data_IF_090165931075
#
_entry.id   IF_090165931075
#
_cell.length_a   1.000
_cell.length_b   1.000
_cell.length_c   1.000
_cell.angle_alpha   90.00
_cell.angle_beta   90.00
_cell.angle_gamma   90.00
#
_symmetry.space_group_name_H-M   'P 1'
#
loop_
_entity.id
_entity.type
_entity.pdbx_description
1 polymer ?
#
# COMPACT_ATOMS: atom_id res chain seq x y z
N UNK A 1 -12.31 -16.36 20.71
CA UNK A 1 -11.52 -16.74 19.72
C UNK A 1 -11.33 -15.12 19.03
N UNK A 2 -10.48 -14.77 18.75
CA UNK A 2 -9.84 -13.52 18.25
C UNK A 2 -10.23 -13.59 16.54
N UNK A 3 -10.75 -13.29 15.76
CA UNK A 3 -11.45 -14.02 14.55
C UNK A 3 -9.62 -13.34 14.00
N UNK A 4 -9.31 -14.24 12.61
CA UNK A 4 -7.99 -13.76 11.98
C UNK A 4 -7.84 -12.89 11.00
N UNK A 5 -6.76 -12.55 10.40
CA UNK A 5 -6.77 -11.75 9.32
C UNK A 5 -7.96 -11.48 8.27
N UNK A 6 -8.76 -10.18 7.49
CA UNK A 6 -9.42 -10.20 6.76
C UNK A 6 -8.70 -11.42 5.68
N UNK A 7 -9.74 -12.70 4.93
CA UNK A 7 -9.56 -12.60 3.82
C UNK A 7 -9.82 -12.15 2.50
N UNK A 8 -9.12 -10.89 2.22
CA UNK A 8 -9.40 -10.05 1.45
C UNK A 8 -10.11 -10.55 0.07
N UNK A 9 -8.97 -11.23 -0.58
CA UNK A 9 -9.73 -12.34 -2.16
C UNK A 9 -11.35 -12.56 -1.98
N UNK A 10 -11.33 -13.46 -0.82
CA UNK A 10 -12.49 -13.85 -0.66
C UNK A 10 -13.52 -12.82 -0.33
N UNK A 11 -13.34 -11.80 0.81
CA UNK A 11 -14.37 -10.87 0.75
C UNK A 11 -14.47 -10.20 0.14
N UNK A 12 -13.65 -9.78 -0.88
CA UNK A 12 -13.62 -8.80 -2.19
C UNK A 12 -14.58 -9.22 -3.39
N UNK A 13 -13.86 -10.92 -3.64
CA UNK A 13 -14.88 -11.59 -4.63
C UNK A 13 -16.34 -11.59 -4.42
N UNK A 14 -16.83 -11.84 -2.97
CA UNK A 14 -17.84 -12.04 -2.60
C UNK A 14 -18.84 -10.83 -2.70
N UNK A 15 -18.48 -9.95 -2.05
CA UNK A 15 -18.85 -8.31 -2.45
C UNK A 15 -19.13 -7.65 -3.63
N UNK A 16 -17.81 -8.13 -4.63
CA UNK A 16 -18.27 -7.69 -6.18
C UNK A 16 -19.33 -8.48 -6.75
N UNK A 17 -19.09 -9.79 -6.61
CA UNK A 17 -20.37 -10.91 -7.00
C UNK A 17 -21.66 -9.97 -6.62
N UNK A 18 -21.92 -9.88 -5.49
CA UNK A 18 -22.96 -9.77 -4.48
C UNK A 18 -23.52 -8.71 -5.23
N UNK A 19 -22.94 -7.37 -5.92
CA UNK A 19 -23.10 -6.13 -6.46
C UNK A 19 -23.64 -6.71 -8.07
N UNK A 20 -23.34 -7.78 -8.34
CA UNK A 20 -23.62 -7.96 -9.82
C UNK A 20 -22.69 -7.96 -10.86
N UNK A 21 -21.44 -7.87 -10.36
CA UNK A 21 -20.55 -7.66 -11.24
C UNK A 21 -19.40 -9.58 -11.81
N UNK A 22 -20.03 -9.80 -12.70
CA UNK A 22 -19.57 -11.78 -13.37
C UNK A 22 -18.22 -11.79 -13.58
N UNK A 23 -17.43 -10.74 -12.93
CA UNK A 23 -16.21 -11.04 -13.17
C UNK A 23 -15.09 -10.67 -12.17
N UNK A 24 -15.27 -11.88 -11.24
CA UNK A 24 -13.88 -12.00 -10.35
C UNK A 24 -12.48 -11.42 -10.51
N UNK A 25 -11.84 -10.35 -9.64
CA UNK A 25 -10.90 -10.11 -9.89
C UNK A 25 -9.82 -11.38 -9.93
N UNK A 26 -9.10 -11.33 -11.30
CA UNK A 26 -7.96 -12.52 -11.31
C UNK A 26 -6.31 -11.68 -10.01
N UNK A 27 -6.57 -12.23 -9.28
CA UNK A 27 -4.55 -11.78 -8.59
C UNK A 27 -3.39 -12.66 -9.64
N UNK A 28 -2.63 -11.48 -9.35
CA UNK A 28 -1.12 -12.07 -9.58
C UNK A 28 -1.02 -13.05 -8.74
N UNK A 29 0.17 -13.86 -8.82
CA UNK A 29 0.31 -15.56 -8.70
C UNK A 29 2.10 -15.35 -9.03
N UNK A 30 2.88 -15.79 -8.18
CA UNK A 30 4.05 -16.41 -9.02
C UNK A 30 4.51 -17.80 -8.29
N UNK A 31 4.97 -18.76 -8.57
CA UNK A 31 5.92 -19.70 -8.00
C UNK A 31 7.38 -19.23 -7.31
N UNK A 32 7.95 -18.50 -8.38
CA UNK A 32 9.48 -17.91 -8.02
C UNK A 32 9.18 -16.74 -7.50
N UNK A 33 10.26 -15.99 -6.33
CA UNK A 33 10.16 -15.09 -5.93
C UNK A 33 11.94 -14.76 -5.39
N UNK A 34 12.03 -13.38 -6.63
CA UNK A 34 12.86 -12.70 -6.43
C UNK A 34 13.41 -12.59 -4.90
N UNK A 35 14.64 -12.75 -4.12
CA UNK A 35 15.44 -12.02 -3.43
C UNK A 35 16.95 -11.78 -2.96
N UNK A 36 16.88 -10.68 -3.15
CA UNK A 36 18.14 -10.23 -2.64
C UNK A 36 18.66 -10.02 -1.23
N UNK A 37 20.10 -10.36 -1.01
CA UNK A 37 20.67 -10.46 0.23
C UNK A 37 21.27 -9.06 0.52
N UNK A 38 21.40 -8.92 2.01
CA UNK A 38 21.51 -7.91 2.07
C UNK A 38 23.47 -7.76 1.91
N UNK A 39 23.87 -7.05 1.31
CA UNK A 39 25.80 -6.60 0.95
C UNK A 39 26.39 -5.55 1.98
N UNK A 40 25.68 -4.97 3.00
CA UNK A 40 25.94 -3.83 3.93
C UNK A 40 24.68 -3.96 5.23
N UNK A 41 25.18 -3.04 6.10
CA UNK A 41 24.14 -2.81 7.19
C UNK A 41 23.64 -1.75 6.87
N UNK A 42 22.44 -1.42 7.47
CA UNK A 42 21.19 -0.63 7.39
C UNK A 42 21.71 0.53 7.47
N UNK A 43 22.46 1.05 8.27
CA UNK A 43 23.68 2.30 8.89
C UNK A 43 23.81 2.87 7.39
N UNK A 44 24.26 1.77 6.52
CA UNK A 44 24.87 2.46 4.88
C UNK A 44 24.48 2.30 3.98
N UNK A 45 23.04 2.07 3.98
CA UNK A 45 21.91 2.29 3.10
C UNK A 45 21.03 3.30 2.58
N UNK A 46 21.14 3.87 1.96
CA UNK A 46 19.57 4.63 0.88
C UNK A 46 18.95 4.01 1.21
N UNK A 47 17.50 4.60 2.14
CA UNK A 47 16.18 3.73 1.82
C UNK A 47 15.18 4.95 1.41
N UNK A 48 14.10 4.14 0.27
CA UNK A 48 13.32 4.75 -0.39
C UNK A 48 11.93 4.76 0.39
N UNK A 49 11.06 5.33 0.31
CA UNK A 49 9.74 4.87 0.26
C UNK A 49 8.94 4.89 -0.91
N UNK A 50 8.07 3.47 -1.66
CA UNK A 50 7.59 3.65 -2.15
C UNK A 50 6.16 3.85 -1.91
N UNK A 51 5.29 4.67 -2.62
CA UNK A 51 3.40 4.49 -1.70
C UNK A 51 2.37 4.42 -2.80
N UNK A 52 1.45 3.97 -2.73
CA UNK A 52 0.26 4.31 -3.55
C UNK A 52 -0.53 5.56 -3.12
N UNK A 53 -0.54 6.35 -2.55
CA UNK A 53 -0.62 7.76 -1.84
C UNK A 53 -0.36 8.41 -3.36
N UNK A 54 -1.72 9.46 -3.50
CA UNK A 54 -1.90 10.68 -4.51
C UNK A 54 -1.65 11.56 -4.45
N UNK A 55 -0.66 12.56 -5.59
CA UNK A 55 -0.54 14.06 -5.08
C UNK A 55 -2.08 14.23 -5.03
N UNK A 56 -2.00 15.52 -3.73
CA UNK A 56 -3.31 16.17 -3.94
C UNK A 56 -3.38 17.37 -4.94
N UNK A 57 -4.37 17.79 -5.53
CA UNK A 57 -4.85 17.84 -6.72
C UNK A 57 -5.96 19.42 -6.48
N UNK A 58 -6.13 20.83 -6.25
CA UNK A 58 -6.63 21.31 -5.38
C UNK A 58 -7.77 22.02 -6.40
N UNK A 59 -7.75 20.97 -7.95
CA UNK A 59 -9.06 21.28 -9.02
C UNK A 59 -9.41 20.02 -8.76
N UNK A 60 -9.75 19.12 -8.16
CA UNK A 60 -9.77 17.74 -8.13
C UNK A 60 -10.99 17.69 -7.28
N UNK A 61 -11.74 18.69 -6.56
CA UNK A 61 -12.52 18.49 -5.36
C UNK A 61 -11.89 18.05 -3.88
N UNK A 62 -12.77 17.32 -3.13
CA UNK A 62 -11.93 17.22 -1.70
C UNK A 62 -11.39 15.61 -1.50
N UNK A 63 -10.33 15.57 -1.23
CA UNK A 63 -9.34 14.90 -1.25
C UNK A 63 -8.86 14.35 0.47
N UNK A 64 -9.16 15.57 0.99
CA UNK A 64 -8.84 15.63 3.05
C UNK A 64 -9.51 14.78 3.68
N UNK A 65 -8.91 14.45 4.82
CA UNK A 65 -9.58 13.98 6.21
C UNK A 65 -11.18 13.39 5.90
N UNK A 66 -11.47 11.82 6.28
CA UNK A 66 -12.74 11.94 5.92
C UNK A 66 -13.63 11.94 4.58
N UNK A 67 -12.79 12.42 3.43
CA UNK A 67 -13.84 12.45 1.86
C UNK A 67 -13.84 11.19 1.30
N UNK A 68 -14.98 10.99 0.74
CA UNK A 68 -15.69 10.07 0.23
C UNK A 68 -14.78 9.67 -1.31
N UNK A 69 -14.93 8.25 -1.61
CA UNK A 69 -14.07 8.11 -3.00
C UNK A 69 -13.79 9.35 -4.05
N UNK A 70 -13.38 9.42 -4.15
CA UNK A 70 -12.79 10.25 -5.45
C UNK A 70 -12.11 9.82 -6.65
N UNK A 71 -12.63 9.48 -7.63
CA UNK A 71 -11.95 9.26 -9.00
C UNK A 71 -11.56 9.78 -9.22
N UNK A 72 -11.61 11.20 -9.56
CA UNK A 72 -10.81 12.19 -10.49
C UNK A 72 -9.22 12.41 -9.66
N UNK A 73 -8.76 12.37 -8.07
CA UNK A 73 -7.66 12.52 -7.27
C UNK A 73 -6.63 11.17 -7.90
N UNK A 74 -6.70 10.22 -8.74
CA UNK A 74 -5.95 9.18 -8.65
C UNK A 74 -5.14 9.41 -9.71
N UNK A 75 -3.94 9.12 -9.73
CA UNK A 75 -2.61 9.13 -10.63
C UNK A 75 -2.53 7.52 -11.40
N UNK A 76 -1.81 7.79 -12.88
CA UNK A 76 -2.13 6.73 -13.58
C UNK A 76 -0.13 6.31 -13.77
N UNK A 77 0.50 7.15 -13.69
CA UNK A 77 2.14 6.95 -13.61
C UNK A 77 2.58 6.88 -12.65
N UNK A 78 3.76 6.72 -13.09
CA UNK A 78 4.25 6.45 -11.82
C UNK A 78 5.19 8.13 -11.20
N UNK A 79 4.97 8.56 -10.18
CA UNK A 79 5.74 9.41 -10.04
C UNK A 79 6.93 9.70 -9.05
N UNK A 80 7.34 10.50 -8.91
CA UNK A 80 8.48 11.39 -7.91
C UNK A 80 8.95 12.59 -7.64
N UNK A 81 8.89 12.84 -6.05
CA UNK A 81 8.38 14.00 -5.89
C UNK A 81 9.80 14.12 -4.89
N UNK A 82 10.04 15.16 -4.44
CA UNK A 82 11.50 15.77 -3.50
C UNK A 82 10.76 15.11 -1.95
N UNK A 83 11.99 14.56 -1.13
CA UNK A 83 11.04 14.68 0.02
C UNK A 83 11.43 16.04 1.28
N UNK A 84 11.52 16.88 0.13
CA UNK A 84 11.62 18.40 1.13
C UNK A 84 11.21 19.41 -0.24
N UNK A 85 10.82 20.40 -0.32
CA UNK A 85 9.57 19.89 1.01
C UNK A 85 8.60 18.80 1.01
N UNK A 86 7.90 18.79 2.24
CA UNK A 86 7.23 17.27 1.88
C UNK A 86 6.53 17.37 1.41
N UNK A 87 5.88 16.36 0.20
CA UNK A 87 4.70 16.62 -0.74
C UNK A 87 3.85 16.31 -0.15
N UNK A 88 2.28 16.82 -0.39
CA UNK A 88 0.75 16.71 -0.05
C UNK A 88 0.51 15.81 -1.00
N UNK A 89 0.90 14.28 0.35
CA UNK A 89 -0.14 13.25 -0.56
C UNK A 89 -1.35 13.20 0.33
N UNK A 90 -2.48 12.28 -0.36
CA UNK A 90 -3.59 11.99 0.36
C UNK A 90 -4.23 10.27 -0.23
N UNK A 91 -5.07 9.96 0.35
CA UNK A 91 -5.51 8.61 -0.14
C UNK A 91 -7.26 8.55 -1.21
N UNK A 92 -6.42 8.24 -2.70
CA UNK A 92 -7.72 8.79 -3.63
C UNK A 92 -7.68 7.49 -3.76
N UNK A 93 -7.38 6.00 -2.93
CA UNK A 93 -7.69 5.18 -4.01
C UNK A 93 -9.71 4.96 -3.10
N UNK A 94 -9.99 3.44 -3.95
CA UNK A 94 -11.56 3.46 -3.49
C UNK A 94 -11.69 2.55 -2.83
N UNK A 95 -10.97 1.26 -2.52
CA UNK A 95 -10.99 0.11 -1.25
C UNK A 95 -10.37 0.13 0.19
N UNK A 96 -10.10 1.73 0.10
CA UNK A 96 -9.77 1.55 1.53
C UNK A 96 -10.82 1.58 2.30
N UNK A 97 -10.38 1.25 4.21
CA UNK A 97 -11.59 0.93 4.52
C UNK A 97 -11.45 2.72 5.65
N UNK A 98 -12.11 2.82 4.91
CA UNK A 98 -12.74 4.45 5.01
C UNK A 98 -13.89 4.63 6.28
N UNK A 99 -14.28 3.59 6.92
CA UNK A 99 -15.23 3.74 7.43
C UNK A 99 -14.13 3.39 9.17
N UNK A 100 -12.97 2.91 9.09
CA UNK A 100 -12.25 2.96 10.14
C UNK A 100 -11.13 3.81 10.15
N UNK A 101 -10.57 4.23 8.63
CA UNK A 101 -9.65 5.18 8.38
C UNK A 101 -10.41 6.52 8.13
N UNK A 102 -9.84 7.62 8.80
CA UNK A 102 -9.94 8.81 8.57
C UNK A 102 -8.74 9.57 7.41
N UNK A 103 -7.38 8.77 7.48
CA UNK A 103 -7.00 9.53 6.53
C UNK A 103 -6.27 11.03 7.37
N UNK A 104 -6.46 11.75 8.45
CA UNK A 104 -6.12 12.91 9.24
C UNK A 104 -4.67 12.68 9.47
N UNK A 105 -4.14 11.24 9.90
CA UNK A 105 -2.53 11.61 10.57
C UNK A 105 -2.25 10.51 8.96
N UNK A 106 -1.45 10.80 8.41
CA UNK A 106 -0.74 10.62 7.25
C UNK A 106 0.38 9.50 7.77
N UNK A 107 1.10 9.76 8.96
CA UNK A 107 1.93 8.50 9.49
C UNK A 107 1.38 6.87 9.31
N UNK A 108 0.29 6.96 9.39
CA UNK A 108 -0.07 5.50 9.31
C UNK A 108 -0.54 5.27 7.67
N UNK A 109 -0.39 6.24 7.00
CA UNK A 109 0.14 5.80 5.14
C UNK A 109 0.99 5.82 4.74
N UNK A 110 2.17 6.56 5.56
CA UNK A 110 2.86 7.14 4.87
C UNK A 110 4.20 7.30 6.06
N UNK A 111 5.36 6.75 5.92
CA UNK A 111 5.98 6.63 6.88
C UNK A 111 7.26 7.99 7.14
N UNK A 112 6.92 8.98 6.62
CA UNK A 112 8.34 9.89 6.05
C UNK A 112 8.35 10.40 7.20
N UNK A 113 8.19 10.60 7.99
CA UNK A 113 8.20 11.52 9.57
C UNK A 113 9.26 10.23 10.39
N UNK A 114 9.13 9.60 10.43
CA UNK A 114 9.80 7.61 11.29
C UNK A 114 10.97 7.72 10.11
N UNK A 115 10.91 7.56 8.97
CA UNK A 115 11.86 7.61 8.32
C UNK A 115 13.28 8.81 7.94
N UNK A 116 12.28 10.09 8.02
CA UNK A 116 13.26 11.40 8.50
C UNK A 116 14.32 10.91 9.92
N UNK A 117 13.66 10.65 10.87
CA UNK A 117 14.12 10.17 12.28
C UNK A 117 14.89 9.78 12.34
N UNK A 118 14.65 8.27 11.47
CA UNK A 118 15.55 6.75 11.29
C UNK A 118 17.33 7.44 10.82
N UNK A 119 17.38 8.27 9.83
CA UNK A 119 18.62 8.87 9.60
C UNK A 119 18.99 9.74 9.95
N UNK A 120 17.97 10.70 10.89
CA UNK A 120 19.27 10.89 12.26
C UNK A 120 19.45 10.85 13.15
N UNK A 121 18.70 9.84 12.90
CA UNK A 121 19.22 8.82 14.56
C UNK A 121 20.51 7.96 13.87
N UNK A 122 20.59 7.77 12.63
CA UNK A 122 22.03 7.17 12.10
C UNK A 122 21.47 5.76 11.83
N UNK A 123 20.35 5.24 12.08
CA UNK A 123 20.01 3.45 11.97
C UNK A 123 19.63 3.53 10.19
N UNK A 124 19.59 3.99 9.84
CA UNK A 124 19.71 4.24 8.04
C UNK A 124 20.66 4.93 7.89
N UNK A 125 21.44 4.65 6.52
CA UNK A 125 22.57 5.62 6.02
C UNK A 125 21.96 7.22 5.94
N UNK A 126 20.64 6.42 4.44
CA UNK A 126 20.49 7.88 4.73
C UNK A 126 18.45 7.58 4.05
N UNK A 127 17.57 8.53 4.47
CA UNK A 127 16.32 9.03 3.09
C UNK A 127 17.00 9.19 1.62
N UNK A 128 16.20 8.37 0.99
CA UNK A 128 16.62 8.75 -0.34
C UNK A 128 16.14 10.09 -0.67
N UNK A 129 16.63 10.76 -1.72
CA UNK A 129 15.59 12.61 -1.82
C UNK A 129 14.61 12.48 -2.30
N UNK A 130 13.71 11.74 -2.66
CA UNK A 130 12.59 11.14 -3.29
C UNK A 130 11.60 10.05 -2.69
N UNK A 131 10.23 10.63 -2.93
CA UNK A 131 8.77 9.74 -2.30
C UNK A 131 8.57 9.16 -3.90
N UNK A 132 8.39 8.00 -3.90
CA UNK A 132 8.18 7.39 -5.35
C UNK A 132 6.74 6.83 -5.22
N UNK A 133 5.74 7.12 -6.05
CA UNK A 133 4.34 6.87 -6.32
C UNK A 133 4.00 6.00 -7.26
N UNK A 134 3.23 4.62 -6.65
CA UNK A 134 3.21 3.53 -7.53
C UNK A 134 1.97 3.37 -7.91
N UNK A 135 1.33 3.58 -9.07
CA UNK A 135 -0.45 3.66 -9.83
C UNK A 135 -0.51 2.47 -9.78
N UNK A 136 -2.06 2.47 -9.29
CA UNK A 136 -2.75 1.50 -9.12
C UNK A 136 -3.62 0.61 -10.32
N UNK A 137 -2.45 0.55 -11.52
CA UNK A 137 -3.56 -0.07 -12.31
C UNK A 137 -4.23 -1.08 -12.17
N UNK A 138 -5.57 -1.67 -12.65
CA UNK A 138 -5.90 -2.65 -12.40
C UNK A 138 -5.25 -3.92 -13.60
N UNK A 139 -4.67 -3.50 -14.49
CA UNK A 139 -3.99 -4.23 -15.54
C UNK A 139 -2.24 -4.50 -15.00
N UNK A 140 -2.46 -6.18 -14.79
CA UNK A 140 -0.99 -6.94 -14.35
C UNK A 140 -0.02 -6.35 -15.47
N UNK A 141 -0.75 -6.37 -16.47
CA UNK A 141 0.81 -6.09 -17.52
C UNK A 141 1.23 -5.01 -17.28
N UNK A 142 0.40 -3.76 -17.69
CA UNK A 142 0.89 -2.31 -17.59
C UNK A 142 1.60 -1.81 -16.39
N UNK A 143 1.20 -2.74 -14.91
CA UNK A 143 2.37 -2.62 -13.84
C UNK A 143 3.59 -3.25 -14.16
N UNK A 144 3.65 -4.60 -14.41
CA UNK A 144 5.08 -5.61 -14.57
C UNK A 144 5.97 -4.83 -16.43
N UNK A 145 4.91 -4.41 -17.27
CA UNK A 145 6.07 -3.96 -18.78
C UNK A 145 6.15 -2.79 -18.82
N UNK A 146 5.26 -1.45 -17.98
CA UNK A 146 5.65 -0.30 -17.73
C UNK A 146 5.81 -0.12 -16.78
N UNK A 147 5.10 0.20 -15.85
CA UNK A 147 5.09 1.17 -14.18
C UNK A 147 6.36 0.28 -13.72
N UNK A 148 6.72 -0.77 -13.48
CA UNK A 148 7.91 -1.65 -12.91
C UNK A 148 9.01 -1.27 -13.40
N UNK A 149 9.53 -1.44 -14.61
CA UNK A 149 10.52 -1.00 -15.10
C UNK A 149 10.91 0.48 -15.19
N UNK A 150 9.79 1.21 -15.53
CA UNK A 150 10.11 3.27 -14.96
C UNK A 150 10.75 3.18 -13.54
N UNK A 151 9.47 2.39 -12.38
CA UNK A 151 10.14 2.69 -10.92
C UNK A 151 11.51 1.95 -11.11
N UNK A 152 11.88 1.41 -11.15
CA UNK A 152 13.15 0.51 -10.77
C UNK A 152 14.17 1.68 -11.79
N UNK A 153 14.23 1.71 -12.87
CA UNK A 153 14.75 2.78 -13.48
C UNK A 153 14.98 4.07 -12.99
N UNK A 154 14.46 4.45 -12.15
CA UNK A 154 14.13 5.65 -11.47
C UNK A 154 15.38 5.60 -10.14
N UNK A 155 14.68 4.39 -9.00
CA UNK A 155 15.57 3.99 -7.89
C UNK A 155 16.80 3.53 -8.17
N UNK A 156 17.37 3.21 -9.46
CA UNK A 156 18.60 3.30 -9.75
C UNK A 156 19.48 4.38 -10.11
N UNK A 157 18.92 5.21 -10.94
CA UNK A 157 19.76 6.66 -10.87
C UNK A 157 19.44 6.85 -9.50
N UNK A 158 19.13 6.75 -9.01
CA UNK A 158 19.06 7.59 -7.24
C UNK A 158 19.63 7.11 -6.17
N UNK A 159 20.39 6.07 -6.70
CA UNK A 159 21.36 5.20 -5.90
C UNK A 159 20.54 4.70 -4.55
N UNK A 160 19.58 4.06 -5.08
CA UNK A 160 18.52 3.70 -3.80
C UNK A 160 18.92 2.28 -3.45
N UNK A 161 19.58 2.13 -2.08
CA UNK A 161 19.75 0.29 -1.78
C UNK A 161 18.37 -0.58 -1.47
N UNK A 162 17.65 0.06 -0.74
CA UNK A 162 16.50 -0.61 -0.09
C UNK A 162 15.23 0.47 0.39
N UNK A 163 13.97 -0.59 -0.34
CA UNK A 163 12.56 0.20 -0.08
C UNK A 163 11.51 0.07 0.67
N UNK A 164 11.06 0.52 1.37
CA UNK A 164 10.19 0.31 2.16
C UNK A 164 8.64 0.86 0.94
N UNK A 165 7.16 -0.77 0.87
CA UNK A 165 6.40 -0.04 0.35
C UNK A 165 5.17 -0.31 0.80
N UNK A 166 4.19 1.09 0.78
CA UNK A 166 3.28 1.03 1.30
C UNK A 166 1.74 0.83 0.52
N UNK A 167 1.20 -0.10 0.41
CA UNK A 167 -0.37 0.42 0.07
C UNK A 167 -1.26 0.32 0.64
N UNK A 168 -2.34 0.93 0.23
CA UNK A 168 -3.12 1.44 0.90
C UNK A 168 -4.61 0.64 0.78
N UNK A 169 -4.83 -0.17 -0.33
CA UNK A 169 -5.71 -0.81 -0.55
C UNK A 169 -5.65 -2.24 -0.83
N UNK A 170 -6.54 -3.51 -1.60
CA UNK A 170 -6.58 -4.54 -1.71
C UNK A 170 -5.74 -4.50 -3.56
N UNK A 171 -5.79 -3.86 -4.07
CA UNK A 171 -4.98 -3.44 -5.58
C UNK A 171 -3.79 -2.78 -5.15
N UNK A 172 -3.91 -2.21 -4.42
CA UNK A 172 -2.70 -1.35 -3.93
C UNK A 172 -1.45 -2.61 -3.18
N UNK A 173 -2.18 -3.58 -3.05
CA UNK A 173 -1.02 -4.75 -2.10
C UNK A 173 -0.83 -5.31 -3.24
N UNK A 174 -1.39 -5.98 -4.08
CA UNK A 174 -0.98 -6.42 -5.57
C UNK A 174 0.18 -5.58 -6.55
N UNK A 175 0.05 -4.46 -6.49
CA UNK A 175 0.59 -3.01 -7.35
C UNK A 175 1.85 -3.19 -6.36
N UNK A 176 2.49 -3.18 -5.53
CA UNK A 176 3.19 -2.86 -4.39
C UNK A 176 4.37 -4.48 -4.68
N UNK A 177 3.13 -5.37 -4.71
CA UNK A 177 3.85 -6.88 -4.66
C UNK A 177 4.52 -7.06 -5.28
N UNK A 178 4.20 -6.43 -7.28
CA UNK A 178 4.64 -6.52 -8.38
C UNK A 178 5.97 -5.56 -8.27
N UNK A 179 5.82 -4.50 -7.93
CA UNK A 179 7.01 -3.42 -7.58
C UNK A 179 8.10 -4.11 -6.94
N UNK A 180 7.52 -4.79 -5.42
CA UNK A 180 8.64 -5.11 -4.43
C UNK A 180 9.60 -6.41 -5.58
N UNK A 181 8.49 -7.08 -6.20
CA UNK A 181 9.52 -8.49 -7.49
C UNK A 181 10.49 -7.66 -8.35
N UNK A 182 10.36 -6.75 -8.58
CA UNK A 182 10.81 -5.82 -9.70
C UNK A 182 12.28 -5.63 -9.50
N UNK A 183 11.86 -4.36 -8.09
CA UNK A 183 13.15 -3.90 -7.59
C UNK A 183 14.48 -5.19 -7.08
N UNK A 184 13.85 -6.17 -6.70
CA UNK A 184 14.50 -7.43 -5.74
C UNK A 184 15.52 -8.14 -7.37
N UNK A 185 14.72 -8.09 -8.63
CA UNK A 185 15.46 -8.84 -9.36
C UNK A 185 16.36 -7.26 -10.04
N UNK A 186 16.31 -6.51 -9.90
CA UNK A 186 16.94 -5.13 -10.50
C UNK A 186 18.38 -5.30 -8.87
N UNK A 187 18.45 -5.92 -7.67
CA UNK A 187 19.30 -6.13 -6.83
C UNK A 187 18.73 -5.32 -5.50
N UNK A 188 17.84 -4.27 -5.65
CA UNK A 188 17.03 -3.40 -4.55
C UNK A 188 16.41 -4.19 -3.60
N UNK A 189 16.77 -4.17 -1.89
CA UNK A 189 16.11 -4.40 -0.97
C UNK A 189 14.72 -4.23 -0.82
N UNK A 190 13.82 -4.92 -0.54
CA UNK A 190 12.81 -4.22 0.00
C UNK A 190 11.52 -4.90 0.56
N UNK A 191 10.47 -4.11 1.84
CA UNK A 191 9.89 -4.66 2.40
C UNK A 191 8.76 -4.21 2.26
N UNK A 192 7.48 -4.96 2.16
CA UNK A 192 5.83 -4.07 2.06
C UNK A 192 5.53 -4.11 3.19
N UNK A 193 4.93 -3.03 3.75
CA UNK A 193 4.56 -2.76 5.13
C UNK A 193 2.80 -2.72 4.88
N UNK A 194 2.20 -3.62 5.39
CA UNK A 194 0.71 -4.03 4.85
C UNK A 194 -0.20 -4.82 5.60
N UNK A 195 -1.42 -4.29 4.97
CA UNK A 195 -2.74 -4.65 5.71
C UNK A 195 -3.55 -6.11 5.01
N UNK A 196 -3.31 -5.98 3.92
CA UNK A 196 -3.82 -6.94 2.93
C UNK A 196 -2.96 -8.42 2.78
N UNK A 197 -2.87 -9.25 4.24
CA UNK A 197 -2.01 -10.59 4.38
C UNK A 197 -1.82 -11.21 3.17
N UNK A 198 -3.37 -12.01 2.75
CA UNK A 198 -3.86 -13.50 1.83
C UNK A 198 -3.61 -12.65 0.30
N UNK A 199 -3.63 -11.34 0.04
CA UNK A 199 -3.49 -11.07 -1.15
C UNK A 199 -1.57 -10.84 -1.37
N UNK A 200 -0.89 -10.38 -0.24
CA UNK A 200 0.82 -10.09 -0.58
C UNK A 200 1.26 -11.43 -0.09
N UNK A 201 0.75 -12.79 0.39
CA UNK A 201 1.24 -14.01 0.35
C UNK A 201 0.64 -14.60 -0.87
N UNK A 202 -0.35 -14.56 -1.57
CA UNK A 202 -0.81 -15.32 -2.72
C UNK A 202 0.50 -14.71 -4.44
N UNK A 203 0.05 -13.49 -3.84
CA UNK A 203 1.53 -12.72 -5.48
C UNK A 203 3.04 -13.49 -5.19
N UNK A 204 3.27 -13.42 -3.90
CA UNK A 204 4.46 -14.36 -3.37
C UNK A 204 5.84 -13.02 -3.34
N UNK A 205 6.20 -12.65 -2.29
CA UNK A 205 6.99 -11.56 -2.23
C UNK A 205 8.25 -11.37 -1.01
N UNK A 206 9.69 -11.24 -1.50
CA UNK A 206 10.97 -10.90 -1.15
C UNK A 206 10.42 -11.07 0.96
N UNK A 207 9.93 -10.37 1.33
CA UNK A 207 9.57 -9.96 2.43
C UNK A 207 8.38 -9.01 2.73
N UNK A 208 7.61 -9.17 4.04
CA UNK A 208 6.25 -8.19 4.26
C UNK A 208 5.83 -8.77 5.57
N UNK A 209 5.95 -7.17 5.97
CA UNK A 209 5.66 -6.55 7.67
C UNK A 209 4.26 -6.31 7.31
N UNK A 210 3.22 -6.76 8.05
CA UNK A 210 2.03 -7.37 8.14
C UNK A 210 0.88 -6.84 9.50
N UNK A 211 0.48 -6.47 8.86
CA UNK A 211 -0.96 -5.65 10.14
C UNK A 211 -1.95 -5.93 10.02
N UNK A 212 -2.65 -6.21 10.79
CA UNK A 212 -3.91 -6.67 11.27
C UNK A 212 -4.11 -5.45 11.57
N UNK A 213 -4.69 -4.57 10.64
CA UNK A 213 -5.56 -3.21 10.70
C UNK A 213 -6.23 -3.08 9.94
N UNK A 214 -7.37 -2.15 9.54
CA UNK A 214 -7.86 -1.60 8.78
C UNK A 214 -6.53 -1.03 7.26
N UNK A 215 -7.41 -0.88 6.26
CA UNK A 215 -6.98 -0.67 5.16
C UNK A 215 -6.49 0.75 5.25
N UNK A 216 -5.26 1.23 5.33
CA UNK A 216 -4.81 2.67 5.38
C UNK A 216 -4.20 3.04 6.21
N UNK A 217 -3.72 1.63 7.24
CA UNK A 217 -3.06 2.34 8.44
C UNK A 217 -1.98 1.24 8.62
N UNK A 218 -1.27 0.95 7.65
CA UNK A 218 -0.37 -0.10 7.47
C UNK A 218 1.29 0.06 8.12
N UNK A 219 1.41 1.81 8.39
CA UNK A 219 2.29 2.60 9.09
C UNK A 219 2.16 2.92 10.97
N UNK A 220 1.39 2.34 11.04
CA UNK A 220 0.88 2.77 12.67
C UNK A 220 -0.08 2.72 12.99
N UNK A 221 -0.72 3.05 14.15
CA UNK A 221 -2.23 3.05 14.57
C UNK A 221 -2.03 4.41 14.46
N UNK A 222 -3.38 5.62 14.32
CA UNK A 222 -3.34 6.54 13.96
C UNK A 222 -3.15 7.70 15.56
N UNK A 223 -2.58 8.92 15.49
CA UNK A 223 -2.11 9.54 16.38
C UNK A 223 -1.09 8.80 18.03
N UNK A 224 -0.63 7.67 17.26
CA UNK A 224 0.31 7.05 18.11
C UNK A 224 1.52 6.94 17.18
N UNK A 225 2.23 8.13 17.39
CA UNK A 225 4.12 7.81 17.58
C UNK A 225 4.89 6.58 17.87
N UNK A 226 5.06 6.26 18.68
CA UNK A 226 5.57 4.76 19.53
C UNK A 226 5.28 3.37 18.13
N UNK A 227 4.11 3.45 18.23
CA UNK A 227 3.45 2.07 17.57
C UNK A 227 4.38 2.82 16.05
N UNK A 228 3.80 3.81 15.14
CA UNK A 228 4.15 3.99 14.36
C UNK A 228 5.86 4.11 13.66
N UNK A 229 6.50 4.68 15.23
CA UNK A 229 8.47 4.38 15.19
C UNK A 229 8.68 2.65 15.32
N UNK A 230 7.68 1.61 15.97
CA UNK A 230 8.33 0.31 16.17
C UNK A 230 7.47 0.00 15.11
N UNK A 231 6.85 0.15 14.56
CA UNK A 231 6.52 -0.56 12.71
C UNK A 231 7.61 -0.18 11.73
N UNK A 232 7.76 1.10 11.76
CA UNK A 232 8.58 1.42 10.68
C UNK A 232 10.48 0.56 11.22
N UNK A 233 10.87 0.56 12.68
CA UNK A 233 11.51 -0.09 12.80
C UNK A 233 12.17 -1.28 12.20
N UNK A 234 10.69 -2.16 12.93
CA UNK A 234 10.95 -3.95 13.03
C UNK A 234 10.89 -4.15 11.51
N UNK A 235 10.35 -2.93 10.43
CA UNK A 235 10.33 -3.38 9.03
C UNK A 235 11.93 -3.03 8.55
N UNK A 236 12.29 -2.11 8.98
CA UNK A 236 13.61 -1.73 8.55
C UNK A 236 14.93 -3.27 9.08
N UNK A 237 14.63 -3.78 10.15
CA UNK A 237 15.12 -4.48 10.78
C UNK A 237 14.69 -5.81 9.62
N UNK A 238 13.78 -6.05 9.30
CA UNK A 238 13.33 -7.28 8.13
C UNK A 238 14.00 -7.04 7.02
N UNK A 239 14.50 -6.30 6.47
CA UNK A 239 15.33 -5.68 5.21
C UNK A 239 16.32 -6.35 5.62
N UNK A 240 16.97 -6.50 6.50
CA UNK A 240 18.72 -7.23 6.88
C UNK A 240 18.25 -8.89 7.71
N UNK A 241 17.44 -9.07 8.12
CA UNK A 241 17.20 -10.72 8.99
C UNK A 241 16.54 -11.46 8.22
N UNK A 242 15.56 -11.43 7.56
CA UNK A 242 15.04 -12.22 6.45
C UNK A 242 15.68 -12.76 5.95
N UNK A 243 15.91 -14.37 5.69
CA UNK A 243 16.66 -15.34 5.55
C UNK A 243 16.65 -16.55 4.04
N UNK A 244 14.87 -15.87 3.10
CA UNK A 244 14.03 -16.66 2.68
C UNK A 244 13.51 -15.48 1.64
N UNK A 245 12.95 -16.08 0.86
CA UNK A 245 11.97 -15.04 0.15
C UNK A 245 11.09 -15.46 0.36
N UNK A 246 9.78 -14.76 0.40
CA UNK A 246 7.89 -15.16 1.30
C UNK A 246 7.93 -15.33 2.60
N UNK A 247 8.73 -14.49 3.16
CA UNK A 247 9.23 -13.90 4.60
C UNK A 247 8.00 -12.96 4.87
N UNK A 248 7.48 -13.74 5.98
CA UNK A 248 6.10 -12.66 6.98
C UNK A 248 6.70 -12.79 8.11
N UNK A 249 6.33 -11.66 8.53
CA UNK A 249 6.46 -11.08 9.50
C UNK A 249 4.67 -10.29 10.23
N UNK A 250 4.29 -11.07 11.69
CA UNK A 250 3.53 -10.08 11.92
C UNK A 250 3.46 -9.13 12.97
N UNK A 251 3.50 -8.11 13.02
CA UNK A 251 3.29 -6.45 13.86
C UNK A 251 2.75 -6.91 14.91
N UNK A 252 3.58 -6.88 16.13
CA UNK A 252 2.63 -7.97 17.44
C UNK A 252 1.40 -6.53 17.87
N UNK A 253 1.64 -5.25 17.61
CA UNK A 253 0.54 -4.18 18.08
C UNK A 253 -1.07 -4.64 17.33
N UNK A 254 -1.78 -4.34 18.20
CA UNK A 254 -3.71 -4.32 18.33
C UNK A 254 -3.80 -3.21 17.82
N UNK A 255 -4.91 -3.38 17.36
CA UNK A 255 -5.68 -2.21 16.80
C UNK A 255 -6.73 -1.83 17.83
N UNK A 256 -6.47 -0.23 18.03
CA UNK A 256 -7.06 0.58 18.92
C UNK A 256 -8.79 0.52 19.15
N UNK A 257 -8.74 0.76 17.66
CA UNK A 257 -10.35 1.75 17.26
C UNK A 257 -11.63 0.15 17.39
N UNK A 258 -12.42 0.72 16.79
CA UNK A 258 -13.56 -0.08 16.66
C UNK A 258 -13.36 -1.77 16.59
N UNK A 259 -13.77 -2.41 17.62
CA UNK A 259 -13.26 -3.94 17.42
C UNK A 259 -13.39 -4.74 16.42
N UNK A 260 -15.25 -4.52 16.20
CA UNK A 260 -15.64 -5.45 15.30
C UNK A 260 -15.19 -4.93 13.64
N UNK A 261 -14.54 -4.17 13.26
CA UNK A 261 -13.95 -3.22 12.35
C UNK A 261 -14.30 -4.12 10.84
N UNK A 262 -13.43 -5.55 10.90
CA UNK A 262 -13.41 -6.54 10.04
C UNK A 262 -14.36 -7.05 9.37
N UNK A 263 -15.92 -6.56 10.45
CA UNK A 263 -17.08 -6.76 9.87
C UNK A 263 -17.58 -6.22 8.64
N UNK A 264 -17.27 -4.57 8.71
CA UNK A 264 -17.27 -3.87 8.21
C UNK A 264 -17.10 -3.58 6.47
N UNK A 265 -15.95 -4.39 6.59
CA UNK A 265 -14.97 -4.14 5.19
C UNK A 265 -15.68 -4.65 4.22
N UNK A 266 -16.11 -4.13 3.45
CA UNK A 266 -16.68 -5.19 2.08
C UNK A 266 -17.67 -5.99 2.20
N UNK A 267 -18.44 -5.91 3.24
CA UNK A 267 -19.20 -7.22 3.75
C UNK A 267 -20.79 -7.07 3.19
N UNK A 268 -20.47 -7.90 1.87
CA UNK A 268 -22.10 -8.01 1.29
C UNK A 268 -23.30 -8.53 2.63
N UNK A 269 -23.23 -9.29 3.56
CA UNK A 269 -24.24 -9.56 3.95
C UNK A 269 -24.74 -9.08 5.04
N UNK A 270 -23.93 -7.67 5.61
CA UNK A 270 -24.32 -6.65 6.19
C UNK A 270 -25.36 -5.44 5.37
N UNK A 271 -25.74 -5.51 3.63
CA UNK A 271 -25.93 -5.06 2.99
C UNK A 271 -28.01 -5.22 2.78
N UNK A 272 -28.18 -3.48 2.93
CA UNK A 272 -29.69 -4.25 1.96
C UNK A 272 -29.87 -4.59 0.77
N UNK A 273 -30.39 -4.69 -0.03
CA UNK A 273 -30.56 -4.65 -1.07
C UNK A 273 -31.00 -3.46 -1.96
N UNK A 274 -31.01 -2.45 -1.13
CA UNK A 274 -31.01 -1.04 -1.32
C UNK A 274 -29.76 -0.36 -1.43
N UNK A 275 -29.29 -0.67 -0.70
CA UNK A 275 -28.03 -0.45 -0.48
C UNK A 275 -27.22 -1.00 -1.46
N UNK A 276 -27.25 -1.80 -1.80
CA UNK A 276 -26.44 -2.89 -2.80
C UNK A 276 -26.76 -2.31 -4.29
N UNK A 277 -28.17 -1.84 -4.34
CA UNK A 277 -28.04 -0.82 -5.89
C UNK A 277 -27.80 0.23 -6.22
N UNK A 278 -27.44 1.13 -4.86
CA UNK A 278 -26.90 2.53 -4.47
C UNK A 278 -25.14 1.92 -5.15
N UNK A 279 -24.81 1.22 -4.01
CA UNK A 279 -23.29 0.82 -4.15
C UNK A 279 -22.89 1.10 -5.31
N UNK A 280 -23.62 -0.27 -6.27
CA UNK A 280 -23.35 -0.65 -7.47
C UNK A 280 -23.76 0.83 -8.81
N UNK A 281 -24.40 1.77 -8.32
CA UNK A 281 -24.34 2.81 -9.33
C UNK A 281 -23.72 4.02 -9.00
N UNK A 282 -23.32 3.74 -8.02
CA UNK A 282 -21.61 4.61 -7.31
C UNK A 282 -20.66 4.08 -7.87
N UNK A 283 -20.39 3.20 -8.56
CA UNK A 283 -19.32 2.49 -8.64
C UNK A 283 -19.36 2.93 -10.28
N UNK A 284 -20.48 2.43 -10.58
CA UNK A 284 -21.03 2.73 -12.12
C UNK A 284 -20.52 4.26 -12.50
N UNK A 285 -21.11 5.15 -11.66
CA UNK A 285 -20.48 6.57 -11.90
C UNK A 285 -19.35 6.85 -11.89
N UNK A 286 -18.69 6.43 -11.06
CA UNK A 286 -17.11 6.70 -10.77
C UNK A 286 -16.21 6.06 -11.59
N UNK A 287 -16.35 4.77 -12.29
CA UNK A 287 -15.66 4.05 -14.07
C UNK A 287 -15.81 5.15 -15.00
N UNK A 288 -17.33 5.69 -15.15
CA UNK A 288 -17.22 6.72 -16.29
C UNK A 288 -16.62 7.76 -16.54
N UNK A 289 -16.21 8.58 -14.74
CA UNK A 289 -15.49 9.68 -14.57
C UNK A 289 -13.77 9.25 -14.92
N UNK A 290 -13.36 7.85 -14.40
CA UNK A 290 -12.14 7.51 -15.34
C UNK A 290 -12.10 7.41 -16.58
N UNK A 291 -12.80 6.66 -17.25
CA UNK A 291 -13.16 6.75 -18.92
C UNK A 291 -12.75 7.47 -19.36
N UNK A 292 -13.16 9.03 -18.90
CA UNK A 292 -13.18 10.55 -19.51
C UNK A 292 -11.86 11.14 -19.16
N UNK A 293 -11.00 10.44 -18.23
CA UNK A 293 -9.91 11.30 -17.77
C UNK A 293 -8.79 10.64 -18.21
N UNK A 294 -9.01 9.48 -19.19
CA UNK A 294 -8.24 9.25 -20.31
C UNK A 294 -8.16 8.91 -21.72
N UNK A 295 -8.94 10.20 -22.00
CA UNK A 295 -9.29 10.68 -23.33
C UNK A 295 -8.55 11.87 -23.38
#
# INVERSE_FOLDING_TARGET
>A
MSQGPISYIQRTTDYYLGLGYNNPYQWACFDDVPFTHPNKPLKDMSVAVVTTAAPYQPDKGDQGPGAVYNAAAKFHEVYRLPVVPEPDLRISHIAIDRAHTHAADKNTYLPLTCLKQAAEKKEIGALAPFVYGFPTNRSQRTNREQDCPELVSQLLADEVDSLILVPNCPVCHQSLALAARAAERAGLLTVIMGCAKDIVEHVGVPRFYFSDFPLGNSCGRPDDRPSQEQMLNDALHMLTTAMAPRTTATNPLKWQGVKNWKDDYANIEKLSAAEIAQKRADFDAAKTVLKKARV
#
